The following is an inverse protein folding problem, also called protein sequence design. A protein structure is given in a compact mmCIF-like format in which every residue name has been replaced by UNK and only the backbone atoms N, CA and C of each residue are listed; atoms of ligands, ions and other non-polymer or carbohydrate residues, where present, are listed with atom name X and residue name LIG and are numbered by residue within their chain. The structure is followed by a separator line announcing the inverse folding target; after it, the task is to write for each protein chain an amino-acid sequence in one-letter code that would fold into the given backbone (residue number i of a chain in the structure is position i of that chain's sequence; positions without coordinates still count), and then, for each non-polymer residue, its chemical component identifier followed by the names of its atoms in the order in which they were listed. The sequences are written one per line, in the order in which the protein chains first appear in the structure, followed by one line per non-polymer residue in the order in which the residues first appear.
data_IF_616673867104
#
_entry.id   IF_616673867104
#
_cell.length_a   1.000
_cell.length_b   1.000
_cell.length_c   1.000
_cell.angle_alpha   90.00
_cell.angle_beta   90.00
_cell.angle_gamma   90.00
#
_symmetry.space_group_name_H-M   'P 1'
#
loop_
_entity.id
_entity.type
_entity.pdbx_description
1 polymer ?
#
# COMPACT_ATOMS: atom_id res chain seq x y z
N UNK A 1 -6.05 36.02 3.58
CA UNK A 1 -5.15 36.20 4.27
C UNK A 1 -5.21 34.53 4.76
N UNK A 2 -4.22 33.69 3.83
CA UNK A 2 -4.25 32.33 4.20
C UNK A 2 -3.31 31.94 5.52
N UNK A 3 -3.65 31.24 6.43
CA UNK A 3 -3.14 30.88 7.48
C UNK A 3 -1.99 29.81 6.81
N UNK A 4 -0.41 30.19 6.67
CA UNK A 4 0.33 29.00 6.78
C UNK A 4 0.38 27.92 7.73
N UNK A 5 -0.54 26.86 7.47
CA UNK A 5 0.00 25.46 7.98
C UNK A 5 1.49 25.07 8.19
N UNK A 6 2.38 25.47 8.50
CA UNK A 6 3.40 24.73 8.20
C UNK A 6 3.22 23.58 9.67
N UNK A 7 3.22 22.50 8.95
CA UNK A 7 2.93 21.14 9.43
C UNK A 7 4.71 20.96 9.46
N UNK A 8 4.99 20.59 10.84
CA UNK A 8 6.46 20.07 11.49
C UNK A 8 6.53 18.86 10.59
N UNK A 9 7.70 18.65 10.17
CA UNK A 9 8.77 17.69 10.00
C UNK A 9 8.66 16.17 11.11
N UNK A 10 7.82 17.02 12.15
CA UNK A 10 7.95 15.82 13.02
C UNK A 10 6.73 15.32 12.94
N UNK A 11 5.93 16.52 13.10
CA UNK A 11 4.42 15.85 12.94
C UNK A 11 3.80 15.18 11.25
N UNK A 12 4.29 15.63 10.30
CA UNK A 12 4.41 14.64 8.97
C UNK A 12 4.95 13.03 9.53
N UNK A 13 5.67 12.89 9.99
CA UNK A 13 6.57 12.06 10.36
C UNK A 13 5.18 10.70 11.19
N UNK A 14 5.04 11.15 12.31
CA UNK A 14 4.03 10.53 13.38
C UNK A 14 2.72 10.66 12.77
N UNK A 15 1.90 11.29 11.89
CA UNK A 15 0.79 11.19 11.36
C UNK A 15 0.97 10.23 10.07
N UNK A 16 2.33 10.32 8.97
CA UNK A 16 2.59 9.07 8.29
C UNK A 16 2.68 7.47 9.06
N UNK A 17 3.31 7.37 10.28
CA UNK A 17 3.05 6.60 11.27
C UNK A 17 1.53 5.48 11.91
N UNK A 18 1.14 6.66 12.16
CA UNK A 18 -0.29 6.80 12.56
C UNK A 18 -1.12 6.48 11.39
N UNK A 19 -0.83 6.41 10.52
CA UNK A 19 -1.74 6.07 9.48
C UNK A 19 -1.37 4.57 9.23
N UNK A 20 -0.33 4.15 9.11
CA UNK A 20 -0.05 2.59 8.77
C UNK A 20 -0.18 2.02 10.06
N UNK A 21 -0.25 2.20 11.29
CA UNK A 21 -0.64 1.31 12.10
C UNK A 21 -1.95 1.17 12.41
N UNK A 22 -2.97 2.45 12.09
CA UNK A 22 -4.52 2.20 11.77
C UNK A 22 -4.76 1.48 10.65
N UNK A 23 -4.04 1.70 9.28
CA UNK A 23 -3.89 0.80 8.41
C UNK A 23 -4.26 -0.85 8.64
N UNK A 24 -3.22 -1.12 9.41
CA UNK A 24 -2.87 -2.78 9.60
C UNK A 24 -4.37 -3.42 10.88
N UNK A 25 -4.56 -1.62 12.00
CA UNK A 25 -5.63 -2.29 12.73
C UNK A 25 -6.71 -2.86 12.11
N UNK A 26 -7.34 -2.30 10.83
CA UNK A 26 -8.81 -2.34 10.21
C UNK A 26 -8.64 -3.95 9.10
N UNK A 27 -7.28 -3.71 8.67
CA UNK A 27 -7.32 -5.11 8.23
C UNK A 27 -7.12 -6.27 9.09
N UNK A 28 -6.84 -6.10 10.29
CA UNK A 28 -6.63 -7.40 11.66
C UNK A 28 -8.45 -7.65 12.06
N UNK A 29 -8.67 -6.23 11.91
CA UNK A 29 -10.62 -6.62 12.01
C UNK A 29 -11.04 -7.13 11.57
N UNK A 30 -11.05 -7.54 9.79
CA UNK A 30 -11.52 -8.14 9.35
C UNK A 30 -11.30 -9.53 9.01
N UNK A 31 -10.16 -9.83 9.74
CA UNK A 31 -9.76 -11.35 10.37
C UNK A 31 -10.76 -11.78 11.25
N UNK A 32 -10.27 -10.45 12.21
CA UNK A 32 -11.64 -10.97 13.16
C UNK A 32 -12.72 -11.65 12.99
N UNK A 33 -13.67 -10.77 12.33
CA UNK A 33 -14.65 -10.64 11.79
C UNK A 33 -15.01 -11.79 11.38
N UNK A 34 -14.24 -12.36 10.10
CA UNK A 34 -14.17 -13.66 9.47
C UNK A 34 -14.35 -14.96 10.47
N UNK A 35 -13.28 -15.15 11.56
CA UNK A 35 -12.70 -15.94 12.78
C UNK A 35 -14.59 -15.85 13.80
N UNK A 36 -14.94 -14.70 13.68
CA UNK A 36 -15.97 -14.62 14.42
C UNK A 36 -17.49 -15.53 14.07
N UNK A 37 -17.64 -15.47 12.82
CA UNK A 37 -18.56 -15.35 11.90
C UNK A 37 -18.54 -16.69 11.54
N UNK A 38 -17.52 -17.38 11.82
CA UNK A 38 -17.29 -19.33 12.00
C UNK A 38 -17.45 -19.09 10.02
N UNK A 39 -17.07 -18.33 9.24
CA UNK A 39 -16.70 -18.35 8.37
C UNK A 39 -15.70 -18.88 7.48
N UNK A 40 -16.27 -20.27 6.57
CA UNK A 40 -15.16 -21.46 6.15
C UNK A 40 -15.24 -21.28 4.66
N UNK A 41 -15.74 -20.72 4.00
CA UNK A 41 -16.16 -20.47 2.63
C UNK A 41 -14.85 -19.14 2.52
N UNK A 42 -13.65 -19.53 2.05
CA UNK A 42 -12.60 -18.80 1.27
C UNK A 42 -12.58 -17.62 0.09
N UNK A 43 -14.02 -17.72 -0.61
CA UNK A 43 -14.24 -16.49 -1.55
C UNK A 43 -14.69 -15.55 -0.38
N UNK A 44 -15.66 -15.92 0.67
CA UNK A 44 -16.55 -14.88 1.28
C UNK A 44 -15.07 -14.31 2.27
N UNK A 45 -14.24 -15.11 2.60
CA UNK A 45 -12.85 -14.57 3.73
C UNK A 45 -12.18 -13.40 2.63
N UNK A 46 -11.61 -14.00 1.45
CA UNK A 46 -11.30 -12.51 0.74
C UNK A 46 -12.05 -11.47 -0.07
N UNK A 47 -13.35 -11.50 0.38
CA UNK A 47 -14.45 -10.63 -0.06
C UNK A 47 -14.08 -10.04 1.15
N UNK A 48 -14.10 -10.23 2.20
CA UNK A 48 -14.28 -9.64 4.07
C UNK A 48 -12.95 -9.03 4.16
N UNK A 49 -11.78 -9.52 3.71
CA UNK A 49 -10.42 -8.84 3.48
C UNK A 49 -9.86 -7.69 2.36
N UNK A 50 -10.75 -8.01 1.84
CA UNK A 50 -10.67 -6.98 0.61
C UNK A 50 -11.19 -5.94 0.95
N UNK A 51 -11.87 -5.76 1.38
CA UNK A 51 -13.02 -4.60 1.84
C UNK A 51 -12.54 -3.64 3.17
N UNK A 52 -12.00 -4.22 4.19
CA UNK A 52 -11.11 -4.03 5.48
C UNK A 52 -10.30 -3.65 5.00
N UNK A 53 -9.41 -4.12 3.99
CA UNK A 53 -7.93 -3.46 3.58
C UNK A 53 -8.29 -2.28 2.67
N UNK A 54 -9.24 -2.40 2.17
CA UNK A 54 -9.68 -0.31 1.14
C UNK A 54 -9.98 -0.05 1.98
N UNK A 55 -11.06 -0.23 3.21
CA UNK A 55 -11.02 0.88 4.01
C UNK A 55 -9.68 1.19 5.20
N UNK A 56 -8.97 0.28 5.63
CA UNK A 56 -7.77 0.32 6.50
C UNK A 56 -6.60 0.96 5.58
N UNK A 57 -6.62 0.92 4.34
CA UNK A 57 -5.27 1.32 3.89
C UNK A 57 -5.57 3.04 2.68
N UNK A 58 -7.01 3.02 2.81
CA UNK A 58 -7.59 3.68 1.57
C UNK A 58 -8.60 5.06 1.98
N UNK A 59 -9.28 4.55 2.89
CA UNK A 59 -10.75 4.67 2.99
C UNK A 59 -10.29 6.14 4.54
N UNK A 60 -9.64 5.36 5.58
CA UNK A 60 -9.59 5.83 6.86
C UNK A 60 -8.33 6.71 6.63
N UNK A 61 -7.10 6.43 6.05
CA UNK A 61 -6.00 7.68 5.54
C UNK A 61 -6.59 8.54 4.88
N UNK A 62 -7.46 8.44 4.06
CA UNK A 62 -8.05 9.82 3.45
C UNK A 62 -8.72 10.51 4.28
N UNK A 63 -9.39 9.97 4.90
CA UNK A 63 -10.47 10.88 5.88
C UNK A 63 -9.40 12.07 6.83
N UNK A 64 -8.47 11.06 7.53
CA UNK A 64 -7.67 11.66 8.32
C UNK A 64 -6.22 12.78 7.40
N UNK A 65 -6.18 12.66 6.07
CA UNK A 65 -5.63 13.49 5.33
C UNK A 65 -6.56 15.12 5.10
N UNK A 66 -7.40 14.19 5.30
CA UNK A 66 -8.61 16.21 4.68
C UNK A 66 -8.91 16.32 5.95
N UNK A 67 -9.15 15.87 7.38
CA UNK A 67 -9.32 16.18 8.17
C UNK A 67 -8.17 17.39 9.10
N UNK A 68 -6.78 16.26 8.51
CA UNK A 68 -5.71 17.26 8.91
C UNK A 68 -5.23 18.35 7.91
N UNK A 69 -6.22 18.83 7.36
CA UNK A 69 -5.65 19.85 6.33
C UNK A 69 -4.25 19.69 5.45
N UNK A 70 -3.70 18.71 5.39
CA UNK A 70 -2.74 18.20 4.34
C UNK A 70 -3.53 17.72 2.80
N UNK A 71 -3.15 18.47 1.97
CA UNK A 71 -3.18 18.21 0.14
C UNK A 71 -2.81 16.86 0.21
N UNK A 72 -4.17 16.46 -0.76
CA UNK A 72 -3.54 15.01 -1.52
C UNK A 72 -2.87 15.42 -2.87
N UNK A 73 -1.49 14.47 -3.12
CA UNK A 73 -1.04 14.19 -4.29
C UNK A 73 -1.44 13.65 -5.33
N UNK A 74 -2.21 13.57 -5.99
CA UNK A 74 -2.73 12.84 -7.17
C UNK A 74 -1.39 11.96 -7.69
N UNK A 75 -1.27 10.75 -7.19
CA UNK A 75 -0.11 9.92 -7.88
C UNK A 75 -0.51 10.07 -9.57
N UNK A 76 0.13 10.24 -10.72
CA UNK A 76 0.79 9.70 -11.98
C UNK A 76 -0.39 8.59 -11.82
N UNK A 77 -1.22 8.32 -12.86
CA UNK A 77 -1.71 7.17 -13.39
C UNK A 77 -2.05 6.93 -14.88
N UNK A 78 -1.63 6.40 -15.85
CA UNK A 78 -2.45 6.12 -17.15
C UNK A 78 -3.16 5.29 -17.19
N UNK A 79 -4.50 5.23 -17.71
CA UNK A 79 -5.31 4.25 -17.45
C UNK A 79 -5.27 3.23 -18.76
N UNK A 80 -4.88 3.62 -19.75
CA UNK A 80 -4.77 2.74 -21.28
C UNK A 80 -3.83 1.50 -20.66
N UNK A 81 -2.36 2.34 -20.40
CA UNK A 81 -1.37 1.22 -19.48
C UNK A 81 -1.83 0.68 -18.46
N UNK A 82 -2.51 1.19 -17.57
CA UNK A 82 -2.92 -0.08 -16.42
C UNK A 82 -4.06 -0.79 -17.01
N UNK A 83 -4.91 -0.77 -18.14
CA UNK A 83 -5.66 -1.96 -18.62
C UNK A 83 -4.96 -3.06 -19.02
N UNK A 84 -3.86 -2.16 -19.95
CA UNK A 84 -2.88 -3.56 -20.54
C UNK A 84 -2.69 -4.11 -19.44
N UNK A 85 -1.88 -3.41 -18.69
CA UNK A 85 -0.81 -4.32 -17.34
C UNK A 85 -2.13 -5.52 -17.12
N UNK A 86 -3.46 -4.71 -16.08
CA UNK A 86 -4.60 -5.54 -15.74
C UNK A 86 -4.49 -6.89 -16.74
N UNK A 87 -4.57 -6.81 -17.97
CA UNK A 87 -4.66 -7.87 -18.87
C UNK A 87 -3.81 -9.22 -18.95
N UNK A 88 -2.23 -8.12 -18.95
CA UNK A 88 -1.36 -9.09 -18.61
C UNK A 88 -1.30 -10.15 -17.01
N UNK A 89 -2.11 -9.09 -16.26
CA UNK A 89 -2.07 -9.78 -14.68
C UNK A 89 -3.28 -10.82 -14.72
N UNK A 90 -3.86 -10.67 -15.33
CA UNK A 90 -5.39 -11.70 -15.66
C UNK A 90 -5.03 -13.00 -16.56
N UNK A 91 -3.92 -12.59 -17.24
CA UNK A 91 -3.36 -13.43 -18.19
C UNK A 91 -2.20 -14.41 -17.44
N UNK A 92 -1.17 -14.07 -16.67
CA UNK A 92 -0.34 -14.84 -15.75
C UNK A 92 -1.06 -15.16 -14.79
N UNK A 93 -2.82 -14.92 -13.84
CA UNK A 93 -2.81 -15.02 -13.24
C UNK A 93 -3.66 -16.89 -13.38
N UNK A 94 -4.64 -16.46 -14.57
CA UNK A 94 -5.30 -17.75 -14.93
C UNK A 94 -4.42 -18.87 -15.45
N UNK A 95 -3.23 -18.29 -16.13
CA UNK A 95 -2.23 -19.71 -16.82
C UNK A 95 -0.77 -20.26 -16.29
N UNK A 96 -0.23 -18.79 -14.86
CA UNK A 96 0.40 -19.53 -14.79
C UNK A 96 0.43 -19.75 -13.29
N UNK A 97 -0.25 -19.46 -12.51
CA UNK A 97 -0.44 -19.29 -11.56
C UNK A 97 -1.64 -20.15 -10.69
N UNK A 98 -2.56 -20.04 -11.45
CA UNK A 98 -4.31 -20.84 -11.48
C UNK A 98 -4.30 -20.74 -9.97
N UNK A 99 -4.13 -19.75 -9.17
CA UNK A 99 -4.89 -19.58 -7.98
C UNK A 99 -5.79 -18.30 -7.69
N UNK A 100 -6.51 -18.50 -6.91
CA UNK A 100 -7.75 -17.08 -6.57
C UNK A 100 -6.59 -16.07 -5.39
N UNK A 101 -5.68 -16.36 -5.08
CA UNK A 101 -4.79 -15.84 -4.32
C UNK A 101 -4.46 -14.83 -5.03
N UNK A 102 -4.06 -14.71 -6.38
CA UNK A 102 -3.07 -13.72 -7.20
C UNK A 102 -4.38 -12.19 -7.32
N UNK A 103 -5.76 -12.93 -6.92
CA UNK A 103 -6.38 -11.30 -7.22
C UNK A 103 -6.47 -10.60 -5.95
N UNK A 104 -6.49 -11.52 -4.71
CA UNK A 104 -6.22 -10.83 -3.34
C UNK A 104 -4.94 -10.38 -3.61
N UNK A 105 -3.65 -10.56 -3.78
CA UNK A 105 -2.53 -9.97 -3.83
C UNK A 105 -2.76 -9.07 -4.42
N UNK A 106 -3.20 -8.91 -5.51
CA UNK A 106 -3.33 -7.82 -6.40
C UNK A 106 -4.21 -6.46 -6.05
N UNK A 107 -5.63 -7.01 -5.01
CA UNK A 107 -5.96 -5.76 -3.92
C UNK A 107 -5.47 -5.11 -3.05
N UNK A 108 -4.65 -5.99 -2.19
CA UNK A 108 -3.31 -6.04 -0.99
C UNK A 108 -2.69 -4.67 -1.96
N UNK A 109 -1.89 -5.09 -2.84
CA UNK A 109 -1.09 -4.67 -3.92
C UNK A 109 -1.56 -2.75 -4.06
N UNK A 110 -2.29 -3.05 -4.41
CA UNK A 110 -3.26 -1.80 -4.93
C UNK A 110 -3.50 -0.69 -3.42
N UNK A 111 -3.49 -1.12 -2.99
CA UNK A 111 -4.38 -0.62 -1.22
C UNK A 111 -3.15 -0.22 -0.63
N UNK A 112 -1.99 -1.15 -0.61
CA UNK A 112 -0.87 -0.76 -0.24
C UNK A 112 0.23 0.54 -1.05
N UNK A 113 -0.21 0.36 -2.32
CA UNK A 113 0.40 1.58 -3.04
C UNK A 113 0.38 2.83 -2.92
N UNK A 114 -1.53 2.55 -3.33
CA UNK A 114 -2.10 4.09 -2.99
C UNK A 114 -2.04 4.47 -1.64
N UNK A 115 -1.72 3.75 -0.40
CA UNK A 115 -1.45 4.25 1.00
C UNK A 115 0.35 5.24 0.49
N UNK A 116 0.80 4.25 0.19
CA UNK A 116 2.27 4.72 0.20
C UNK A 116 2.68 5.72 -0.85
N UNK A 117 2.40 5.80 -2.23
CA UNK A 117 2.87 6.64 -2.92
C UNK A 117 1.57 7.38 -3.35
N UNK A 118 0.13 7.34 -3.25
CA UNK A 118 -0.67 8.37 -2.66
C UNK A 118 -0.65 9.24 -1.71
N UNK A 119 -1.19 8.74 -0.64
CA UNK A 119 -1.89 9.46 0.69
C UNK A 119 -0.43 9.95 1.26
N UNK A 120 0.66 8.68 1.76
CA UNK A 120 2.02 9.05 2.96
C UNK A 120 2.87 9.93 2.27
N UNK A 121 2.80 9.72 0.73
CA UNK A 121 3.71 10.56 -0.01
C UNK A 121 3.26 12.11 -0.27
N UNK A 122 1.36 12.20 -0.09
CA UNK A 122 1.11 13.52 -0.10
C UNK A 122 1.83 13.97 1.41
N UNK A 123 1.88 13.47 2.19
CA UNK A 123 2.21 14.00 4.01
C UNK A 123 3.67 14.45 3.65
N UNK A 124 4.26 13.32 3.46
CA UNK A 124 5.92 13.73 3.44
C UNK A 124 6.37 14.72 2.99
N UNK A 125 6.07 14.95 1.60
CA UNK A 125 6.29 15.89 0.60
C UNK A 125 5.90 17.21 0.79
N UNK A 126 4.93 17.45 1.91
CA UNK A 126 4.52 18.74 2.50
C UNK A 126 5.84 19.34 3.21
N UNK A 127 6.35 19.00 3.82
CA UNK A 127 7.39 19.31 4.35
C UNK A 127 9.07 18.60 4.24
N UNK A 128 9.45 17.85 3.15
CA UNK A 128 10.22 17.03 3.02
C UNK A 128 10.46 17.45 1.48
N UNK A 129 11.95 17.22 0.77
CA UNK A 129 12.41 16.96 0.11
C UNK A 129 12.03 15.37 -0.99
N UNK A 130 11.50 15.20 -2.13
CA UNK A 130 11.34 14.06 -2.91
C UNK A 130 11.97 12.79 -2.22
N UNK A 131 13.77 13.48 -2.11
CA UNK A 131 14.15 11.97 -1.87
C UNK A 131 14.34 11.53 -0.46
N UNK A 132 14.20 12.43 0.35
CA UNK A 132 14.14 12.87 1.74
C UNK A 132 12.20 11.57 2.42
N UNK A 133 11.24 11.89 1.53
CA UNK A 133 10.40 11.44 1.31
C UNK A 133 10.23 10.16 0.76
N UNK A 134 11.02 9.85 -0.25
CA UNK A 134 10.92 8.32 -0.64
C UNK A 134 11.79 7.25 0.29
N UNK A 135 13.05 8.00 0.67
CA UNK A 135 13.31 7.21 2.05
C UNK A 135 12.59 6.75 3.14
N UNK A 136 12.00 8.02 3.42
CA UNK A 136 11.17 7.82 5.26
C UNK A 136 9.76 7.14 4.44
N UNK A 137 9.04 7.22 3.52
CA UNK A 137 8.18 6.43 2.97
C UNK A 137 8.27 5.01 3.09
N UNK A 138 9.84 4.61 2.79
CA UNK A 138 10.27 3.25 2.75
C UNK A 138 10.73 2.76 3.42
N UNK A 139 11.19 3.06 4.57
CA UNK A 139 11.20 2.97 6.47
C UNK A 139 9.99 2.23 6.78
N UNK A 140 8.67 3.15 6.23
CA UNK A 140 7.61 3.07 6.84
C UNK A 140 6.77 1.60 6.60
N UNK A 141 7.31 1.14 4.83
CA UNK A 141 6.56 0.29 4.74
C UNK A 141 7.08 -0.73 4.61
N UNK A 142 8.45 -0.89 4.86
CA UNK A 142 9.73 -2.02 5.21
C UNK A 142 9.19 -2.50 6.71
N UNK A 143 9.45 -1.40 7.64
CA UNK A 143 9.41 -1.89 9.15
C UNK A 143 8.21 -1.82 9.64
N UNK A 144 7.03 -1.24 9.54
CA UNK A 144 5.61 -0.80 10.33
C UNK A 144 4.74 -1.58 9.28
N UNK A 145 4.44 -1.67 8.07
CA UNK A 145 3.54 -2.68 7.43
C UNK A 145 3.56 -3.72 7.88
N UNK A 146 5.31 -4.25 8.28
CA UNK A 146 5.11 -5.93 8.49
C UNK A 146 6.00 -6.01 9.74
N UNK A 147 5.47 -5.32 10.73
CA UNK A 147 6.36 -5.01 12.23
C UNK A 147 6.07 -6.67 12.94
N UNK A 148 5.04 -7.49 12.59
CA UNK A 148 5.02 -9.05 12.47
C UNK A 148 6.33 -9.83 11.57
N UNK A 149 7.24 -9.25 10.99
CA UNK A 149 8.03 -9.81 10.27
C UNK A 149 9.03 -10.44 11.02
N UNK A 150 10.42 -10.59 10.39
CA UNK A 150 11.70 -10.24 10.70
C UNK A 150 12.11 -9.14 10.35
N UNK A 151 12.46 -8.28 11.22
CA UNK A 151 13.34 -6.96 11.08
C UNK A 151 14.07 -7.06 9.67
N UNK A 152 15.51 -7.83 10.05
CA UNK A 152 16.42 -7.44 9.12
C UNK A 152 15.78 -7.74 7.61
N UNK A 153 15.09 -9.21 7.21
CA UNK A 153 14.42 -9.58 6.49
C UNK A 153 14.27 -8.21 5.66
N UNK A 154 13.06 -7.87 6.50
CA UNK A 154 12.08 -7.14 5.72
C UNK A 154 13.28 -5.44 5.72
N UNK A 155 14.29 -4.91 6.21
CA UNK A 155 15.26 -4.13 6.44
C UNK A 155 15.81 -4.59 4.64
N UNK A 156 16.66 -6.00 4.26
CA UNK A 156 17.30 -6.00 3.81
C UNK A 156 16.17 -5.99 2.55
N UNK A 157 15.45 -6.19 2.10
CA UNK A 157 14.58 -7.15 1.09
C UNK A 157 13.51 -5.71 0.82
N UNK A 158 12.60 -5.34 1.74
CA UNK A 158 11.07 -4.57 1.48
C UNK A 158 11.71 -3.10 1.06
N UNK A 159 12.76 -2.69 2.01
CA UNK A 159 13.08 -1.48 2.04
C UNK A 159 13.77 -0.89 0.80
N UNK A 160 14.46 -1.50 0.02
CA UNK A 160 15.04 -1.64 -1.55
C UNK A 160 14.19 -1.75 -2.37
N UNK A 161 13.36 -2.78 -2.32
CA UNK A 161 12.04 -3.33 -2.91
C UNK A 161 11.27 -1.92 -3.11
N UNK A 162 10.55 -1.35 -1.72
CA UNK A 162 9.84 -0.46 -1.41
C UNK A 162 10.42 1.24 -2.33
N UNK A 163 11.60 1.35 -2.26
CA UNK A 163 12.57 2.60 -2.86
C UNK A 163 12.33 2.45 -4.51
N UNK A 164 12.43 1.26 -4.79
CA UNK A 164 11.93 1.04 -6.55
C UNK A 164 10.82 1.68 -6.40
N UNK A 165 9.96 0.90 -6.23
CA UNK A 165 8.26 1.09 -6.03
C UNK A 165 7.88 2.78 -6.32
N UNK A 166 8.49 3.52 -5.24
CA UNK A 166 8.16 4.67 -5.45
C UNK A 166 9.26 5.53 -6.69
N UNK A 167 9.91 4.97 -6.88
CA UNK A 167 10.68 5.05 -8.37
C UNK A 167 9.65 5.10 -9.43
N UNK A 168 8.95 3.48 -9.56
CA UNK A 168 7.84 3.18 -10.96
C UNK A 168 7.06 3.96 -10.54
N UNK A 169 6.72 4.42 -9.13
CA UNK A 169 5.44 5.37 -9.19
C UNK A 169 5.66 6.39 -9.79
N UNK A 170 6.37 7.04 -9.61
CA UNK A 170 6.85 8.11 -10.03
C UNK A 170 7.18 8.87 -11.37
N UNK A 171 8.17 7.72 -12.41
CA UNK A 171 8.41 7.27 -13.53
C UNK A 171 7.33 7.23 -14.45
N UNK A 172 6.34 6.13 -14.22
CA UNK A 172 5.55 5.44 -14.90
C UNK A 172 3.95 5.68 -14.55
N UNK A 173 3.91 5.68 -13.02
CA UNK A 173 2.38 5.81 -13.05
C UNK A 173 2.35 5.11 -11.93
N UNK A 174 1.44 4.79 -11.18
CA UNK A 174 0.97 3.95 -9.93
C UNK A 174 0.75 2.93 -10.63
N UNK A 175 0.23 2.59 -11.37
CA UNK A 175 -0.27 1.34 -11.99
C UNK A 175 1.26 0.21 -12.10
N UNK A 176 1.94 0.88 -12.65
CA UNK A 176 3.41 0.05 -12.92
C UNK A 176 3.98 -0.39 -11.33
N UNK A 177 3.90 0.44 -10.11
CA UNK A 177 4.00 0.12 -8.61
C UNK A 177 3.54 -1.13 -8.29
N UNK A 178 1.89 -0.81 -8.46
CA UNK A 178 1.15 -1.96 -8.80
C UNK A 178 1.27 -3.39 -9.24
N UNK A 179 1.25 -3.20 -10.42
CA UNK A 179 1.77 -4.48 -11.17
C UNK A 179 2.94 -5.10 -10.69
N UNK A 180 4.30 -4.52 -10.24
CA UNK A 180 5.79 -4.96 -10.41
C UNK A 180 5.21 -4.93 -8.32
N UNK A 181 4.82 -4.64 -7.73
CA UNK A 181 4.60 -5.27 -6.39
C UNK A 181 3.54 -6.24 -6.42
N UNK A 182 2.47 -6.42 -7.15
CA UNK A 182 1.78 -7.60 -7.15
C UNK A 182 2.99 -9.06 -7.88
N UNK A 183 3.31 -9.07 -8.60
CA UNK A 183 4.30 -9.42 -9.47
C UNK A 183 5.16 -10.30 -7.91
N UNK A 184 5.81 -9.09 -7.56
CA UNK A 184 6.97 -9.20 -6.11
C UNK A 184 6.14 -10.15 -5.43
N UNK A 185 4.52 -9.82 -4.59
CA UNK A 185 4.14 -10.59 -3.55
C UNK A 185 4.09 -11.93 -4.39
N UNK A 186 3.60 -12.25 -5.44
CA UNK A 186 3.38 -13.90 -5.89
C UNK A 186 4.73 -14.46 -6.09
N UNK A 187 5.95 -13.84 -6.57
CA UNK A 187 6.82 -14.51 -6.51
C UNK A 187 7.68 -14.62 -5.00
N UNK A 188 7.46 -13.95 -4.19
CA UNK A 188 7.61 -13.84 -2.76
C UNK A 188 6.82 -15.09 -2.09
N UNK A 189 5.78 -15.16 -2.01
CA UNK A 189 4.82 -16.12 -2.08
C UNK A 189 5.20 -17.99 -2.35
N UNK A 190 5.03 -17.81 -3.45
CA UNK A 190 5.63 -19.41 -4.57
C UNK A 190 6.76 -19.76 -4.62
N UNK A 191 8.13 -18.93 -3.83
CA UNK A 191 9.45 -19.35 -3.63
C UNK A 191 10.22 -19.32 -2.24
N UNK A 192 9.25 -18.58 -1.40
CA UNK A 192 9.95 -18.41 -0.03
C UNK A 192 9.02 -18.40 0.89
N UNK A 193 7.23 -19.22 0.32
CA UNK A 193 6.39 -19.40 1.23
C UNK A 193 5.92 -21.05 1.74
#
# INVERSE_FOLDING_TARGET
MFMKESHSKFEAIIISIGMVVLAGLFVNIGNVFALFWSVDNQMIINCILAFSSSVGFIAIPLLFLHLLGFKFIKPKFNIVFAIILLIVILFISIFVFKSGETIHALIIATCEEFLFRGIILSVLLSCFTKREAFILGSLVFAILLHLNGDFLLNFVVKFPASIILYILADYFGLQSSIAFHWLYNICVGVFLG
#
